data_IF_113308695485
#
_entry.id   IF_113308695485
#
_cell.length_a   1.000
_cell.length_b   1.000
_cell.length_c   1.000
_cell.angle_alpha   90.00
_cell.angle_beta   90.00
_cell.angle_gamma   90.00
#
_symmetry.space_group_name_H-M   'P 1'
#
loop_
_entity.id
_entity.type
_entity.pdbx_description
1 polymer ?
#
# COMPACT_ATOMS: atom_id res chain seq x y z
N UNK A 1 -5.64 30.46 66.92
CA UNK A 1 -5.32 31.67 66.80
C UNK A 1 -4.92 32.18 65.42
N UNK A 2 -6.50 32.03 64.69
CA UNK A 2 -7.30 33.01 65.26
C UNK A 2 -7.29 34.35 63.91
N UNK A 3 -8.04 34.51 63.64
CA UNK A 3 -10.24 34.77 63.22
C UNK A 3 -10.63 35.30 61.85
N UNK A 4 -11.10 34.67 61.04
CA UNK A 4 -12.33 35.28 60.89
C UNK A 4 -13.17 36.46 59.97
N UNK A 5 -13.81 36.51 59.13
CA UNK A 5 -14.85 36.53 58.57
C UNK A 5 -15.09 37.00 57.38
N UNK A 6 -16.10 36.24 56.91
CA UNK A 6 -17.22 35.89 55.92
C UNK A 6 -17.90 37.42 55.33
N UNK A 7 -18.25 37.82 53.96
CA UNK A 7 -19.13 38.43 53.45
C UNK A 7 -19.48 37.92 52.11
N UNK A 8 -21.19 37.81 52.28
CA UNK A 8 -21.92 36.83 51.01
C UNK A 8 -22.08 38.10 49.81
N UNK A 9 -22.44 37.51 48.83
CA UNK A 9 -23.07 38.63 48.00
C UNK A 9 -23.84 37.96 46.43
N UNK A 10 -24.79 37.49 46.32
CA UNK A 10 -25.84 37.10 45.35
C UNK A 10 -26.07 38.63 44.70
N UNK A 11 -26.19 37.68 43.51
CA UNK A 11 -27.06 38.95 42.51
C UNK A 11 -27.58 38.06 41.52
N UNK A 12 -28.76 37.50 41.27
CA UNK A 12 -29.60 37.20 40.06
C UNK A 12 -30.89 38.41 39.88
N UNK A 13 -30.94 38.58 38.77
CA UNK A 13 -31.77 38.46 37.86
C UNK A 13 -32.27 39.53 36.77
N UNK A 14 -32.35 39.14 35.47
CA UNK A 14 -33.21 39.41 34.61
C UNK A 14 -32.92 40.12 33.96
N UNK A 15 -32.59 39.80 32.51
CA UNK A 15 -32.95 40.50 31.17
C UNK A 15 -33.40 39.58 29.64
N UNK A 16 -34.83 39.59 29.45
CA UNK A 16 -35.15 38.66 28.46
C UNK A 16 -34.88 39.56 27.29
N UNK A 17 -34.24 38.93 26.57
CA UNK A 17 -34.66 39.34 24.60
C UNK A 17 -34.17 38.49 24.09
N UNK A 18 -35.79 37.97 23.39
CA UNK A 18 -35.77 37.69 22.28
C UNK A 18 -35.42 38.23 20.93
N UNK A 19 -34.75 37.62 20.62
CA UNK A 19 -34.09 37.62 18.79
C UNK A 19 -33.89 37.10 18.37
N UNK A 20 -34.35 36.32 17.26
CA UNK A 20 -34.45 35.51 16.35
C UNK A 20 -33.49 36.11 15.07
N UNK A 21 -32.26 35.34 14.71
CA UNK A 21 -31.54 35.53 13.77
C UNK A 21 -31.14 34.12 13.06
N UNK A 22 -31.82 34.28 11.81
CA UNK A 22 -31.86 33.78 10.65
C UNK A 22 -30.05 33.39 10.41
N UNK A 23 -29.88 31.72 9.56
CA UNK A 23 -28.75 31.82 9.22
C UNK A 23 -28.96 32.17 7.84
N UNK A 24 -28.37 33.92 7.25
CA UNK A 24 -28.68 33.97 5.53
C UNK A 24 -27.02 33.45 5.25
N UNK A 25 -27.18 32.91 3.84
CA UNK A 25 -26.51 33.01 2.61
C UNK A 25 -25.13 32.75 2.56
N UNK A 26 -25.05 31.74 2.31
CA UNK A 26 -23.56 31.57 1.13
C UNK A 26 -23.96 30.32 0.59
N UNK A 27 -24.66 30.44 -0.65
CA UNK A 27 -25.48 29.55 -1.28
C UNK A 27 -25.63 30.15 -2.54
N UNK A 28 -24.59 30.83 -3.61
CA UNK A 28 -24.78 31.10 -5.16
C UNK A 28 -23.51 31.94 -5.69
N UNK A 29 -22.56 30.91 -6.07
CA UNK A 29 -21.82 31.50 -7.51
C UNK A 29 -21.28 29.95 -7.34
N UNK A 30 -21.86 29.23 -8.42
CA UNK A 30 -20.86 28.38 -9.32
C UNK A 30 -21.14 28.05 -10.64
N UNK A 31 -20.98 27.80 -12.04
CA UNK A 31 -21.44 28.03 -12.74
C UNK A 31 -22.00 26.42 -13.41
N UNK A 32 -23.34 26.97 -13.72
CA UNK A 32 -24.08 25.54 -14.22
C UNK A 32 -23.48 25.32 -15.97
N UNK A 33 -22.62 24.48 -16.63
CA UNK A 33 -22.22 24.21 -18.00
C UNK A 33 -23.74 23.06 -18.33
N UNK A 34 -24.64 23.78 -18.81
CA UNK A 34 -25.93 23.62 -19.68
C UNK A 34 -24.83 22.70 -20.90
N UNK A 35 -24.99 21.15 -20.85
CA UNK A 35 -24.85 20.47 -21.88
C UNK A 35 -26.58 19.89 -22.33
N UNK A 36 -26.63 20.70 -23.31
CA UNK A 36 -27.84 20.60 -24.46
C UNK A 36 -27.94 18.83 -24.72
N UNK A 37 -28.71 18.21 -24.39
CA UNK A 37 -29.07 16.85 -24.79
C UNK A 37 -29.35 16.77 -26.46
N UNK A 38 -28.46 15.91 -27.05
CA UNK A 38 -28.67 15.61 -28.33
C UNK A 38 -29.04 14.29 -28.18
N UNK A 39 -30.54 14.29 -29.13
CA UNK A 39 -30.94 12.78 -29.38
C UNK A 39 -29.83 12.13 -29.57
N UNK A 40 -30.46 10.58 -30.00
CA UNK A 40 -29.69 9.19 -29.68
C UNK A 40 -29.89 9.04 -31.64
N UNK A 41 -29.20 9.38 -32.71
CA UNK A 41 -29.20 9.03 -33.80
C UNK A 41 -28.60 7.62 -34.16
N UNK A 42 -29.18 6.30 -34.84
CA UNK A 42 -29.13 4.89 -35.24
C UNK A 42 -28.53 5.41 -36.29
N UNK A 43 -27.13 4.41 -36.06
CA UNK A 43 -26.76 4.51 -37.27
C UNK A 43 -25.71 2.52 -37.45
N UNK A 44 -25.71 2.37 -38.63
CA UNK A 44 -25.63 0.59 -38.75
C UNK A 44 -24.48 -0.12 -38.15
N UNK A 45 -24.82 -1.01 -37.61
CA UNK A 45 -23.35 -2.28 -37.24
C UNK A 45 -22.83 -2.70 -38.39
N UNK A 46 -21.16 -2.38 -38.50
CA UNK A 46 -20.14 -2.92 -39.11
C UNK A 46 -20.04 -4.50 -39.06
N UNK A 47 -19.97 -5.31 -39.94
CA UNK A 47 -19.74 -6.65 -39.59
C UNK A 47 -18.44 -6.86 -40.02
N UNK A 48 -17.71 -7.18 -38.97
CA UNK A 48 -15.97 -7.52 -39.04
C UNK A 48 -16.41 -8.81 -38.80
N UNK A 49 -16.36 -10.25 -39.55
CA UNK A 49 -16.28 -11.30 -39.48
C UNK A 49 -14.37 -11.16 -39.55
N UNK A 50 -13.44 -11.07 -38.87
CA UNK A 50 -12.10 -11.49 -40.00
C UNK A 50 -11.90 -12.98 -38.54
N UNK A 51 -11.05 -13.69 -39.01
CA UNK A 51 -11.00 -15.33 -38.63
C UNK A 51 -9.72 -14.86 -37.68
N UNK A 52 -9.81 -14.96 -36.35
CA UNK A 52 -8.89 -15.40 -35.98
C UNK A 52 -7.73 -16.53 -36.08
N UNK A 53 -6.86 -16.90 -36.69
CA UNK A 53 -6.48 -18.46 -36.51
C UNK A 53 -5.24 -18.53 -35.43
N UNK A 54 -5.77 -19.84 -34.32
CA UNK A 54 -5.02 -19.47 -33.36
C UNK A 54 -3.57 -19.70 -33.71
N UNK A 55 -2.48 -19.23 -32.85
CA UNK A 55 -0.83 -19.09 -33.23
C UNK A 55 -0.37 -20.58 -33.20
N UNK A 56 0.47 -20.95 -33.54
CA UNK A 56 0.92 -21.97 -33.39
C UNK A 56 1.49 -22.39 -31.98
N UNK A 57 1.08 -24.05 -31.55
CA UNK A 57 1.23 -24.60 -30.09
C UNK A 57 2.97 -24.10 -30.55
N UNK A 58 3.62 -23.20 -29.34
CA UNK A 58 5.22 -23.63 -28.61
C UNK A 58 5.25 -24.91 -28.35
N UNK A 59 5.80 -25.91 -28.47
CA UNK A 59 6.11 -27.50 -27.86
C UNK A 59 6.84 -26.72 -26.71
N UNK A 60 6.14 -27.04 -25.39
CA UNK A 60 6.26 -27.26 -24.22
C UNK A 60 7.59 -28.04 -23.60
N UNK A 61 8.74 -27.14 -23.69
CA UNK A 61 10.02 -28.09 -23.22
C UNK A 61 9.54 -28.97 -22.31
N UNK A 62 9.73 -30.19 -21.84
CA UNK A 62 9.43 -31.04 -20.60
C UNK A 62 10.42 -30.54 -19.77
N UNK A 63 9.91 -30.20 -18.20
CA UNK A 63 10.63 -29.94 -16.95
C UNK A 63 11.79 -30.78 -17.05
N UNK A 64 12.94 -30.56 -16.94
CA UNK A 64 14.21 -31.48 -16.04
C UNK A 64 13.63 -32.08 -14.56
N UNK A 65 12.94 -33.38 -14.56
CA UNK A 65 12.67 -33.96 -13.69
C UNK A 65 14.00 -33.85 -12.28
N UNK A 66 15.25 -33.68 -12.96
CA UNK A 66 16.70 -33.46 -11.93
C UNK A 66 16.93 -32.29 -11.87
N UNK A 67 15.98 -31.17 -11.94
CA UNK A 67 16.02 -30.18 -11.39
C UNK A 67 16.10 -30.29 -9.80
N UNK A 68 14.61 -30.56 -9.69
CA UNK A 68 14.21 -30.30 -8.20
C UNK A 68 14.90 -31.10 -7.28
N UNK A 69 15.65 -31.97 -7.10
CA UNK A 69 15.99 -32.41 -6.17
C UNK A 69 17.75 -31.78 -6.18
N UNK A 70 18.11 -31.11 -7.17
CA UNK A 70 19.41 -30.21 -6.97
C UNK A 70 19.13 -29.26 -6.61
N UNK A 71 17.87 -28.05 -6.92
CA UNK A 71 17.02 -27.38 -5.63
C UNK A 71 16.61 -27.35 -4.62
N UNK A 72 16.43 -28.78 -4.37
CA UNK A 72 16.32 -29.03 -2.60
C UNK A 72 17.43 -29.03 -2.02
N UNK A 73 19.00 -29.69 -2.72
CA UNK A 73 20.04 -29.52 -2.24
C UNK A 73 20.44 -28.50 -1.52
N UNK A 74 20.18 -27.14 -2.68
CA UNK A 74 21.07 -26.27 -2.68
C UNK A 74 20.27 -24.97 -1.97
N UNK A 75 18.77 -25.36 -1.75
CA UNK A 75 18.02 -24.60 -0.49
C UNK A 75 18.49 -25.30 1.07
N UNK A 76 19.31 -26.73 0.83
CA UNK A 76 19.07 -27.53 2.33
C UNK A 76 20.75 -26.59 2.89
N UNK A 77 21.50 -26.85 1.59
CA UNK A 77 22.57 -26.39 2.07
C UNK A 77 22.93 -24.54 2.65
N UNK A 78 21.16 -24.10 2.35
CA UNK A 78 21.07 -22.50 2.96
C UNK A 78 20.57 -22.49 4.59
N UNK A 79 20.25 -23.51 4.41
CA UNK A 79 19.61 -23.82 6.09
C UNK A 79 20.13 -23.64 7.25
N UNK A 80 19.85 -22.91 8.36
CA UNK A 80 20.97 -22.98 9.45
C UNK A 80 20.75 -24.47 9.80
N UNK A 81 21.63 -25.31 10.58
CA UNK A 81 21.64 -26.35 10.59
C UNK A 81 20.42 -26.86 11.49
N UNK A 82 20.03 -25.83 12.76
CA UNK A 82 18.75 -25.86 13.49
C UNK A 82 17.53 -26.40 12.50
N UNK A 83 17.73 -26.05 11.41
CA UNK A 83 15.99 -26.65 10.96
C UNK A 83 16.15 -28.05 9.74
N UNK A 84 15.57 -28.69 10.34
CA UNK A 84 15.33 -29.81 9.29
C UNK A 84 15.05 -29.80 8.05
N UNK A 85 16.43 -29.59 6.96
CA UNK A 85 16.03 -29.18 6.22
C UNK A 85 14.65 -30.61 5.23
N UNK A 86 15.16 -31.85 5.93
CA UNK A 86 14.42 -33.12 5.21
C UNK A 86 13.12 -32.96 5.16
N UNK A 87 12.57 -32.74 6.80
CA UNK A 87 11.25 -32.14 7.10
C UNK A 87 10.76 -31.09 6.32
N UNK A 88 11.30 -30.48 5.89
CA UNK A 88 10.92 -28.93 5.92
C UNK A 88 10.21 -28.78 4.11
N UNK A 89 10.54 -30.42 3.12
CA UNK A 89 10.72 -30.08 1.88
C UNK A 89 10.03 -31.02 1.59
N UNK A 90 9.22 -32.17 2.00
CA UNK A 90 7.73 -32.79 1.78
C UNK A 90 7.10 -31.72 1.71
N UNK A 91 6.71 -31.50 -0.23
CA UNK A 91 5.61 -31.66 -1.10
C UNK A 91 4.55 -31.11 -0.36
N UNK A 92 3.35 -31.55 1.02
CA UNK A 92 3.13 -31.68 1.69
C UNK A 92 3.05 -30.53 2.52
N UNK A 93 4.22 -30.46 3.12
CA UNK A 93 4.65 -28.98 3.87
C UNK A 93 5.12 -27.83 3.42
N UNK A 94 5.19 -28.19 2.45
CA UNK A 94 5.65 -26.81 1.54
C UNK A 94 4.31 -26.11 0.74
N UNK A 95 3.32 -26.99 0.58
CA UNK A 95 2.30 -26.70 0.23
C UNK A 95 1.40 -25.74 1.98
N UNK A 96 1.64 -26.45 2.61
CA UNK A 96 1.10 -26.33 4.42
C UNK A 96 1.47 -24.79 4.46
N UNK A 97 2.81 -24.57 4.42
CA UNK A 97 3.84 -23.56 5.06
C UNK A 97 3.10 -21.87 3.59
N UNK A 98 3.29 -22.45 2.57
CA UNK A 98 2.90 -21.26 1.94
C UNK A 98 1.24 -21.27 1.87
N UNK A 99 0.04 -21.76 2.06
CA UNK A 99 -1.04 -21.46 2.79
C UNK A 99 -1.21 -21.13 3.93
N UNK A 100 -0.31 -21.13 4.79
CA UNK A 100 0.08 -20.40 6.04
C UNK A 100 0.20 -19.16 5.84
N UNK A 101 1.29 -18.62 5.06
CA UNK A 101 1.89 -17.57 4.48
C UNK A 101 0.72 -16.93 3.86
N UNK A 102 0.35 -17.75 3.03
CA UNK A 102 -0.94 -16.70 2.63
C UNK A 102 -1.98 -16.34 3.37
N UNK A 103 -2.25 -17.52 4.50
CA UNK A 103 -3.53 -16.75 4.78
C UNK A 103 -3.04 -15.22 5.77
N UNK A 104 -2.05 -15.65 6.45
CA UNK A 104 -1.53 -14.66 7.65
C UNK A 104 -1.37 -13.48 6.47
N UNK A 105 -0.52 -13.29 5.19
CA UNK A 105 -0.82 -12.37 4.27
C UNK A 105 -1.68 -11.75 3.77
N UNK A 106 -2.88 -12.25 3.67
CA UNK A 106 -4.14 -12.10 3.38
C UNK A 106 -4.91 -11.47 4.56
N UNK A 107 -3.90 -11.03 6.60
CA UNK A 107 -4.75 -10.16 7.19
C UNK A 107 -3.60 -8.68 7.04
N UNK A 108 -2.96 -8.57 6.26
CA UNK A 108 -2.23 -7.87 5.64
C UNK A 108 -2.31 -7.05 4.60
N UNK A 109 -2.93 -7.89 4.08
CA UNK A 109 -3.59 -7.25 2.10
C UNK A 109 -5.01 -7.31 2.11
N UNK A 110 -5.23 -6.76 1.02
CA UNK A 110 -6.28 -6.73 0.54
C UNK A 110 -7.21 -7.45 -0.23
N UNK A 111 -6.15 -8.94 -0.61
CA UNK A 111 -6.65 -10.17 -1.18
C UNK A 111 -5.33 -10.84 -1.44
N UNK A 112 -6.39 -12.11 -1.46
CA UNK A 112 -4.93 -13.39 -1.88
C UNK A 112 -4.47 -12.87 -3.45
N UNK A 113 -3.93 -13.12 -4.09
CA UNK A 113 -3.06 -12.99 -5.55
C UNK A 113 -4.26 -14.10 -6.25
N UNK A 114 -4.72 -14.04 -7.55
CA UNK A 114 -5.93 -14.96 -8.01
C UNK A 114 -5.49 -16.39 -7.99
N UNK A 115 -6.15 -17.72 -8.10
CA UNK A 115 -5.07 -18.78 -8.54
C UNK A 115 -4.52 -19.16 -9.71
N UNK A 116 -4.32 -18.38 -10.48
CA UNK A 116 -3.22 -18.34 -11.42
C UNK A 116 -1.80 -17.59 -11.15
N UNK A 117 -2.20 -16.57 -10.33
CA UNK A 117 -1.12 -16.02 -9.94
C UNK A 117 -0.31 -16.93 -8.54
N UNK A 118 -0.89 -17.55 -7.90
CA UNK A 118 -0.85 -18.21 -7.02
C UNK A 118 0.04 -19.84 -7.40
N UNK A 119 -0.27 -20.14 -8.47
CA UNK A 119 0.13 -20.75 -8.94
C UNK A 119 1.48 -20.93 -9.69
N UNK A 120 1.94 -19.09 -10.75
CA UNK A 120 3.04 -18.77 -10.94
C UNK A 120 3.81 -18.51 -9.89
N UNK A 121 3.43 -18.04 -8.60
CA UNK A 121 4.62 -18.13 -7.10
C UNK A 121 5.19 -19.11 -7.25
N UNK A 122 3.78 -20.50 -6.98
CA UNK A 122 4.65 -21.96 -6.43
C UNK A 122 5.87 -22.01 -7.67
N UNK A 123 5.18 -21.75 -8.84
CA UNK A 123 6.46 -21.63 -10.24
C UNK A 123 7.86 -21.03 -10.18
N UNK A 124 8.03 -20.17 -9.42
CA UNK A 124 8.68 -19.12 -9.19
C UNK A 124 9.88 -19.77 -8.71
N UNK A 125 11.31 -18.45 -8.43
CA UNK A 125 12.83 -18.74 -8.49
C UNK A 125 12.69 -19.46 -7.15
N UNK A 126 13.60 -20.21 -6.89
CA UNK A 126 13.83 -20.60 -5.19
C UNK A 126 13.92 -19.86 -4.13
N UNK A 127 14.01 -18.16 -4.27
CA UNK A 127 14.44 -17.28 -3.34
C UNK A 127 12.75 -16.88 -3.32
N UNK A 128 12.10 -16.95 -3.93
CA UNK A 128 10.23 -16.69 -3.48
C UNK A 128 9.82 -17.80 -2.41
N UNK A 129 10.02 -19.08 -2.57
CA UNK A 129 9.50 -19.98 -1.29
C UNK A 129 10.55 -19.85 -0.66
N UNK A 130 11.62 -19.42 -0.07
CA UNK A 130 12.37 -18.64 0.85
C UNK A 130 11.90 -17.79 1.58
N UNK A 131 11.39 -16.82 1.32
CA UNK A 131 10.80 -15.50 1.53
C UNK A 131 9.52 -15.97 1.95
N UNK A 132 8.04 -16.70 1.10
CA UNK A 132 7.35 -17.00 1.80
C UNK A 132 7.67 -17.74 2.67
N UNK A 133 8.78 -18.71 2.77
CA UNK A 133 8.66 -19.90 4.22
C UNK A 133 9.09 -19.05 5.34
N UNK A 134 10.09 -17.99 5.42
CA UNK A 134 10.35 -16.83 6.33
C UNK A 134 9.30 -15.85 6.94
N UNK A 135 8.31 -15.62 5.56
CA UNK A 135 7.32 -14.91 6.34
C UNK A 135 6.29 -15.74 6.79
N UNK A 136 5.83 -17.30 7.15
CA UNK A 136 5.08 -17.87 7.36
C UNK A 136 5.78 -17.84 8.75
N UNK A 137 7.04 -18.46 9.04
CA UNK A 137 7.43 -18.59 10.42
C UNK A 137 7.87 -17.26 11.00
N UNK A 138 7.57 -16.53 10.59
CA UNK A 138 7.72 -15.07 11.09
C UNK A 138 6.08 -14.43 11.50
N UNK A 139 4.96 -15.02 11.13
CA UNK A 139 4.17 -14.47 11.65
C UNK A 139 3.33 -15.61 12.05
N UNK A 140 3.62 -16.35 11.96
CA UNK A 140 3.67 -17.89 12.98
C UNK A 140 4.39 -17.22 14.83
N UNK A 141 5.32 -16.40 14.69
CA UNK A 141 6.04 -16.15 15.62
C UNK A 141 5.20 -14.86 16.27
N UNK A 142 5.23 -13.76 15.40
CA UNK A 142 4.56 -12.49 15.82
C UNK A 142 3.09 -13.22 16.27
N UNK A 143 2.34 -13.97 16.00
CA UNK A 143 1.32 -14.47 16.69
C UNK A 143 1.14 -14.93 17.91
N UNK A 144 2.29 -15.94 18.27
CA UNK A 144 2.33 -16.49 19.26
C UNK A 144 3.10 -16.12 20.50
N UNK A 145 3.63 -14.89 19.96
CA UNK A 145 3.94 -14.54 21.68
C UNK A 145 5.16 -13.22 20.81
N UNK A 146 5.14 -11.55 20.90
CA UNK A 146 5.55 -10.41 20.35
C UNK A 146 6.91 -9.97 20.92
N UNK A 147 7.23 -10.98 21.56
CA UNK A 147 8.74 -10.62 22.49
C UNK A 147 9.91 -11.71 22.42
N UNK A 148 9.44 -13.07 21.78
CA UNK A 148 10.02 -13.59 21.83
C UNK A 148 11.69 -13.83 20.72
N UNK A 149 12.68 -14.29 21.36
CA UNK A 149 13.51 -14.92 20.55
C UNK A 149 13.54 -15.22 19.39
N UNK A 150 12.38 -16.03 19.01
CA UNK A 150 12.27 -16.60 17.58
C UNK A 150 12.18 -14.77 16.63
N UNK A 151 11.61 -13.69 17.09
CA UNK A 151 10.99 -12.22 15.59
C UNK A 151 12.95 -11.85 15.56
N UNK A 152 13.70 -11.92 16.65
CA UNK A 152 15.05 -11.73 16.10
C UNK A 152 15.72 -12.62 15.74
N UNK A 153 15.62 -13.96 15.89
CA UNK A 153 15.67 -15.29 14.83
C UNK A 153 15.45 -14.84 12.93
N UNK A 154 14.17 -14.65 12.92
CA UNK A 154 13.65 -13.78 12.01
C UNK A 154 14.09 -12.60 10.94
N UNK A 155 14.50 -11.77 12.27
CA UNK A 155 15.40 -10.56 11.49
C UNK A 155 16.67 -10.83 10.94
N UNK A 156 17.41 -11.68 11.65
CA UNK A 156 18.65 -12.14 10.85
C UNK A 156 18.40 -13.11 10.07
N UNK A 157 17.68 -13.91 9.23
CA UNK A 157 17.46 -14.48 8.82
C UNK A 157 16.93 -13.80 7.28
N UNK A 158 16.23 -12.53 7.99
CA UNK A 158 15.48 -11.65 6.80
C UNK A 158 17.25 -10.90 6.42
N UNK A 159 18.06 -10.25 6.65
CA UNK A 159 19.08 -9.40 6.83
C UNK A 159 20.29 -10.61 6.34
N UNK A 160 20.14 -11.76 6.41
CA UNK A 160 21.13 -12.77 5.57
C UNK A 160 20.45 -13.29 4.37
N UNK A 161 19.17 -13.15 4.33
CA UNK A 161 18.45 -13.74 2.77
C UNK A 161 18.69 -11.96 1.80
N UNK A 162 18.67 -10.94 2.39
CA UNK A 162 19.05 -9.70 1.29
C UNK A 162 20.59 -9.73 1.40
N UNK A 163 21.12 -9.97 1.74
CA UNK A 163 22.94 -10.17 1.42
C UNK A 163 23.04 -11.33 0.58
N UNK A 164 22.26 -12.59 0.35
CA UNK A 164 22.84 -13.31 -0.48
C UNK A 164 22.25 -13.10 -1.97
N UNK A 165 20.19 -12.31 -1.68
CA UNK A 165 19.75 -11.80 -2.88
C UNK A 165 20.70 -10.68 -3.72
N UNK A 166 21.52 -9.95 -2.94
CA UNK A 166 22.82 -9.26 -3.84
C UNK A 166 22.21 -8.18 -4.98
N UNK A 167 22.79 -7.21 -5.06
CA UNK A 167 22.42 -6.43 -6.06
C UNK A 167 22.43 -7.35 -7.54
N UNK A 168 21.64 -6.96 -8.57
CA UNK A 168 20.91 -7.34 -9.45
C UNK A 168 22.39 -7.25 -10.54
N UNK A 169 22.57 -7.90 -11.06
CA UNK A 169 23.78 -8.74 -12.03
C UNK A 169 23.53 -9.12 -12.58
N UNK A 170 22.33 -9.35 -13.70
CA UNK A 170 22.26 -10.07 -14.96
C UNK A 170 21.69 -8.82 -15.81
N UNK A 171 22.32 -9.28 -17.13
CA UNK A 171 21.95 -7.58 -18.04
C UNK A 171 20.50 -8.76 -18.54
N UNK A 172 20.11 -9.75 -19.05
CA UNK A 172 18.98 -10.34 -19.63
C UNK A 172 17.65 -10.02 -18.42
N UNK A 173 16.61 -9.71 -19.21
CA UNK A 173 15.39 -9.16 -19.31
C UNK A 173 14.73 -11.47 -18.59
N UNK A 174 15.03 -11.77 -18.81
CA UNK A 174 14.72 -13.45 -18.35
C UNK A 174 14.91 -13.36 -16.67
N UNK A 175 14.59 -12.84 -16.06
CA UNK A 175 14.25 -13.24 -14.67
C UNK A 175 14.35 -12.19 -13.78
N UNK A 176 14.52 -10.95 -14.75
CA UNK A 176 14.15 -9.62 -14.05
C UNK A 176 13.05 -9.69 -13.22
N UNK A 177 12.09 -9.90 -13.54
CA UNK A 177 10.50 -10.28 -13.13
C UNK A 177 10.05 -11.04 -11.46
N UNK A 178 10.45 -12.07 -12.20
CA UNK A 178 11.13 -12.80 -10.52
C UNK A 178 12.16 -12.64 -9.75
N UNK A 179 13.10 -11.87 -10.34
CA UNK A 179 13.91 -11.11 -8.92
C UNK A 179 13.45 -9.66 -8.66
N UNK A 180 12.50 -8.71 -9.05
CA UNK A 180 12.28 -7.74 -8.68
C UNK A 180 11.00 -8.04 -7.36
N UNK A 181 10.36 -9.01 -7.73
CA UNK A 181 8.96 -9.90 -7.68
C UNK A 181 9.48 -10.12 -5.82
N UNK A 182 10.48 -10.56 -6.10
CA UNK A 182 11.12 -11.45 -4.45
C UNK A 182 12.08 -10.61 -3.61
N UNK A 183 12.38 -9.34 -4.32
CA UNK A 183 12.88 -8.08 -3.68
C UNK A 183 11.85 -7.13 -2.88
N UNK A 184 10.59 -7.31 -4.27
CA UNK A 184 8.88 -6.67 -2.83
C UNK A 184 8.71 -7.42 -2.11
N UNK A 185 8.54 -8.80 -2.05
CA UNK A 185 8.63 -9.58 -1.46
C UNK A 185 9.39 -9.53 -0.04
N UNK A 186 10.64 -9.41 -0.18
CA UNK A 186 11.63 -9.01 1.10
C UNK A 186 11.48 -7.73 1.50
N UNK A 187 11.27 -6.44 0.51
CA UNK A 187 10.76 -5.56 1.28
C UNK A 187 9.48 -5.56 2.43
N UNK A 188 8.40 -5.89 1.73
CA UNK A 188 7.12 -6.58 2.66
C UNK A 188 7.32 -7.24 3.91
N UNK A 189 8.35 -7.74 4.24
CA UNK A 189 8.64 -8.66 5.27
C UNK A 189 9.85 -7.60 6.18
N UNK A 190 10.87 -6.76 5.42
CA UNK A 190 11.60 -5.66 6.18
C UNK A 190 10.38 -4.74 6.86
N UNK A 191 9.52 -4.50 6.12
CA UNK A 191 8.16 -3.14 6.56
C UNK A 191 7.68 -3.63 7.90
N UNK A 192 6.93 -4.83 7.61
CA UNK A 192 6.28 -5.91 8.57
C UNK A 192 6.92 -6.19 9.83
N UNK A 193 8.65 -6.25 9.76
CA UNK A 193 9.32 -7.22 11.01
C UNK A 193 10.51 -5.77 12.05
N UNK A 194 10.82 -4.95 10.19
CA UNK A 194 11.99 -4.11 11.27
C UNK A 194 11.50 -2.43 11.04
N UNK A 195 10.73 -2.05 10.13
CA UNK A 195 10.25 -0.75 10.10
C UNK A 195 10.87 -0.70 8.60
N UNK A 196 9.58 0.70 8.55
CA UNK A 196 9.48 1.56 7.80
C UNK A 196 11.36 1.86 6.59
N UNK A 197 11.73 2.31 7.53
CA UNK A 197 13.18 2.76 6.70
C UNK A 197 13.48 1.84 5.95
N UNK A 198 13.80 0.54 6.79
CA UNK A 198 14.66 -0.37 6.66
C UNK A 198 13.95 -1.19 5.12
N UNK A 199 12.37 -1.70 4.74
CA UNK A 199 11.43 -1.92 4.13
C UNK A 199 11.93 -0.83 2.32
N UNK A 200 11.78 0.50 2.78
CA UNK A 200 12.29 1.77 2.24
C UNK A 200 13.73 1.31 0.94
N UNK A 201 14.61 1.10 2.46
CA UNK A 201 15.95 1.03 1.40
C UNK A 201 15.74 -0.56 0.57
N UNK A 202 15.40 -1.81 0.59
CA UNK A 202 15.13 -2.80 -0.25
C UNK A 202 14.40 -2.32 -1.29
N UNK A 203 13.56 -1.47 -1.30
CA UNK A 203 12.53 -0.72 -2.04
C UNK A 203 13.63 -0.01 -3.27
N UNK A 204 14.27 0.95 -2.39
CA UNK A 204 15.24 1.71 -3.42
C UNK A 204 16.72 0.61 -4.14
N UNK A 205 16.88 -0.98 -3.40
CA UNK A 205 17.43 -1.23 -4.45
C UNK A 205 16.76 -2.21 -5.15
N UNK A 206 15.36 -2.32 -5.58
CA UNK A 206 14.26 -2.58 -6.14
C UNK A 206 14.52 -1.68 -7.86
N UNK A 207 14.80 -0.96 -7.41
CA UNK A 207 14.59 0.47 -8.46
C UNK A 207 14.93 0.08 -9.93
N UNK A 208 16.87 -0.24 -9.78
CA UNK A 208 17.18 -0.46 -11.08
C UNK A 208 16.35 -2.17 -11.74
N UNK A 209 15.73 -2.51 -11.50
CA UNK A 209 15.36 -4.08 -11.90
C UNK A 209 14.06 -3.12 -12.17
N UNK A 210 13.12 -2.49 -11.65
CA UNK A 210 12.02 -1.79 -12.45
C UNK A 210 11.79 -1.21 -13.30
N UNK A 211 13.00 -0.38 -13.48
CA UNK A 211 13.04 0.85 -14.64
C UNK A 211 13.65 -0.60 -15.98
N UNK A 212 14.42 -1.05 -15.51
CA UNK A 212 14.73 -1.95 -16.72
C UNK A 212 13.50 -3.27 -17.39
N UNK A 213 12.55 -3.40 -16.62
CA UNK A 213 11.45 -3.79 -16.92
C UNK A 213 10.26 -2.72 -17.40
N UNK A 214 10.49 -1.54 -16.84
CA UNK A 214 9.04 -0.70 -17.57
C UNK A 214 10.08 -0.27 -19.19
N UNK A 215 11.61 -0.15 -19.11
CA UNK A 215 12.52 0.20 -20.68
C UNK A 215 11.80 -0.75 -21.69
N UNK A 216 11.74 -1.87 -21.46
CA UNK A 216 11.11 -3.29 -21.99
C UNK A 216 9.80 -3.08 -22.85
N UNK A 217 9.12 -1.75 -21.96
CA UNK A 217 7.55 -1.93 -22.82
C UNK A 217 7.79 0.05 -23.00
N UNK A 218 7.66 0.66 -24.09
CA UNK A 218 7.03 1.94 -24.44
C UNK A 218 5.99 2.71 -24.04
N UNK A 219 5.17 1.55 -23.80
CA UNK A 219 3.44 1.97 -23.83
C UNK A 219 3.41 2.18 -22.58
N UNK A 220 4.16 2.35 -21.94
CA UNK A 220 4.14 2.40 -20.09
C UNK A 220 4.70 3.74 -19.27
N UNK A 221 5.13 4.43 -20.47
CA UNK A 221 5.83 5.79 -20.36
C UNK A 221 4.58 6.94 -21.16
N UNK A 222 4.40 8.17 -20.52
CA UNK A 222 4.19 9.43 -20.96
C UNK A 222 4.76 10.33 -21.29
N UNK A 223 4.33 11.22 -22.58
CA UNK A 223 5.48 12.46 -22.54
C UNK A 223 4.58 13.57 -21.78
N UNK A 224 5.29 14.71 -20.77
CA UNK A 224 4.66 15.63 -19.87
C UNK A 224 4.18 16.86 -21.41
N UNK A 225 3.47 17.46 -20.77
CA UNK A 225 3.23 18.80 -22.18
C UNK A 225 5.05 19.94 -22.20
N UNK A 226 5.78 19.26 -21.28
CA UNK A 226 6.84 20.23 -20.90
C UNK A 226 8.15 19.21 -21.76
N UNK A 227 7.58 18.07 -22.61
CA UNK A 227 8.40 17.38 -23.41
C UNK A 227 9.31 16.04 -22.13
N UNK A 228 9.12 16.10 -21.30
CA UNK A 228 9.73 14.77 -20.09
C UNK A 228 8.77 14.18 -20.24
N UNK A 229 9.60 12.62 -20.37
CA UNK A 229 9.11 11.30 -20.28
C UNK A 229 9.32 10.99 -18.91
N UNK A 230 7.89 10.47 -18.39
CA UNK A 230 8.05 10.05 -17.33
C UNK A 230 6.99 8.49 -17.19
N UNK A 231 7.36 7.90 -16.21
CA UNK A 231 6.21 6.41 -15.77
C UNK A 231 5.06 6.48 -16.31
N UNK A 232 3.94 6.47 -16.83
CA UNK A 232 2.64 6.53 -16.97
C UNK A 232 2.12 5.65 -15.50
N UNK A 233 1.46 6.11 -14.72
CA UNK A 233 0.74 5.60 -13.34
C UNK A 233 -0.32 4.46 -13.81
N UNK A 234 -1.29 5.03 -14.68
CA UNK A 234 -2.49 4.31 -14.97
C UNK A 234 -1.77 2.87 -15.97
N UNK A 235 -1.26 3.31 -16.60
CA UNK A 235 -0.51 1.88 -17.95
C UNK A 235 0.02 1.34 -16.88
N UNK A 236 0.76 1.71 -16.49
CA UNK A 236 1.71 0.88 -15.39
C UNK A 236 1.28 -0.07 -14.31
N UNK A 237 0.09 0.73 -13.35
CA UNK A 237 -0.35 -0.16 -12.73
C UNK A 237 -1.81 -1.39 -13.41
N UNK A 238 -1.70 -0.56 -14.23
CA UNK A 238 -2.86 -1.56 -15.28
C UNK A 238 -2.25 -2.66 -16.04
N UNK A 239 -1.04 -2.66 -16.16
CA UNK A 239 0.22 -3.67 -17.28
C UNK A 239 0.13 -4.99 -16.43
N UNK A 240 0.21 -6.44 -17.65
CA UNK A 240 -0.39 -7.70 -16.62
C UNK A 240 0.75 -7.78 -15.89
N UNK A 241 1.88 -7.14 -15.76
CA UNK A 241 3.35 -7.84 -15.17
C UNK A 241 2.78 -7.33 -13.57
N UNK A 242 2.45 -8.44 -13.00
CA UNK A 242 2.25 -7.73 -11.53
C UNK A 242 3.32 -7.69 -10.37
N UNK A 243 4.47 -7.96 -10.50
CA UNK A 243 6.02 -7.13 -10.28
C UNK A 243 6.00 -5.74 -10.28
N UNK A 244 5.64 -5.03 -11.61
CA UNK A 244 5.09 -3.62 -11.93
C UNK A 244 4.46 -3.03 -11.03
N UNK A 245 2.85 -3.59 -10.74
CA UNK A 245 1.92 -3.02 -10.20
C UNK A 245 2.13 -2.61 -8.38
N UNK A 246 2.94 -3.82 -7.92
CA UNK A 246 3.35 -4.22 -6.89
C UNK A 246 4.62 -3.10 -6.20
N UNK A 247 5.76 -2.80 -7.40
CA UNK A 247 6.67 -1.47 -6.92
C UNK A 247 5.59 -0.21 -6.82
N UNK A 248 5.13 0.34 -7.83
CA UNK A 248 4.53 1.70 -7.90
C UNK A 248 3.65 1.52 -6.65
N UNK A 249 3.07 0.73 -6.34
CA UNK A 249 1.97 0.50 -4.93
C UNK A 249 3.03 0.96 -3.74
N UNK A 250 3.96 0.06 -3.59
CA UNK A 250 4.75 0.24 -2.56
C UNK A 250 5.78 1.49 -2.78
N UNK A 251 6.21 1.99 -4.17
CA UNK A 251 6.36 3.32 -3.73
C UNK A 251 4.97 4.54 -3.46
N UNK A 252 4.20 4.42 -4.45
CA UNK A 252 3.74 5.92 -3.62
C UNK A 252 2.97 5.53 -2.12
N UNK A 253 2.78 4.75 -1.83
CA UNK A 253 2.34 4.00 -0.52
C UNK A 253 3.51 5.26 0.72
N UNK A 254 4.34 4.23 0.22
CA UNK A 254 5.21 4.51 1.32
C UNK A 254 5.98 5.45 1.47
N UNK A 255 6.19 6.23 0.17
CA UNK A 255 6.57 7.68 -0.22
C UNK A 255 5.83 8.51 0.82
N UNK A 256 4.44 8.22 0.44
CA UNK A 256 3.80 8.84 1.24
C UNK A 256 3.83 9.04 3.08
N UNK A 257 3.85 7.97 2.81
CA UNK A 257 3.92 7.78 4.47
C UNK A 257 5.24 7.84 4.87
N UNK A 258 5.93 8.44 4.26
CA UNK A 258 7.68 8.48 4.88
C UNK A 258 7.79 9.98 4.62
N UNK A 259 6.95 10.60 4.13
CA UNK A 259 7.25 12.15 3.89
C UNK A 259 8.48 12.20 2.95
N UNK A 260 8.51 11.22 1.88
CA UNK A 260 10.04 11.37 1.02
C UNK A 260 9.20 11.40 -0.52
N UNK A 261 9.58 11.90 -1.48
CA UNK A 261 9.24 11.87 -2.69
C UNK A 261 8.91 10.60 -3.47
N UNK A 262 8.45 9.92 -4.08
CA UNK A 262 8.64 8.55 -5.06
C UNK A 262 9.82 8.52 -5.76
N UNK A 263 10.31 7.31 -5.69
CA UNK A 263 11.51 6.46 -6.47
C UNK A 263 11.30 6.67 -8.13
N UNK A 264 10.28 6.97 -8.40
CA UNK A 264 9.90 7.15 -9.36
C UNK A 264 8.92 8.22 -10.12
N UNK A 265 9.05 9.41 -11.16
CA UNK A 265 8.29 10.11 -11.66
C UNK A 265 7.05 9.35 -12.19
N UNK A 266 5.75 9.69 -12.06
CA UNK A 266 4.66 9.22 -12.29
C UNK A 266 4.06 10.16 -12.90
N UNK A 267 3.95 10.03 -14.41
CA UNK A 267 2.90 10.52 -15.00
C UNK A 267 1.25 10.36 -15.25
N UNK A 268 0.50 11.55 -14.68
CA UNK A 268 -0.98 10.77 -14.75
C UNK A 268 -2.50 10.63 -15.85
N UNK A 269 -1.94 10.27 -16.95
CA UNK A 269 -2.30 10.46 -18.48
C UNK A 269 -3.83 9.40 -18.31
N UNK A 270 -4.95 10.11 -18.44
CA UNK A 270 -6.05 9.63 -18.27
C UNK A 270 -6.48 8.42 -16.99
N UNK A 271 -7.70 7.86 -17.28
CA UNK A 271 -8.74 7.26 -15.72
C UNK A 271 -7.78 5.66 -15.63
N UNK A 272 -7.47 5.36 -14.20
CA UNK A 272 -7.08 3.70 -14.75
C UNK A 272 -8.51 3.18 -15.46
N UNK A 273 -8.78 2.21 -15.96
CA UNK A 273 -9.85 1.11 -16.57
C UNK A 273 -10.58 0.32 -15.62
N UNK A 274 -11.44 0.92 -14.38
CA UNK A 274 -11.44 0.06 -13.68
C UNK A 274 -12.12 -1.55 -13.60
N UNK A 275 -12.50 -1.83 -15.30
CA UNK A 275 -12.14 -3.39 -15.45
C UNK A 275 -11.44 -4.13 -15.94
N UNK A 276 -10.34 -3.61 -16.45
CA UNK A 276 -9.28 -4.40 -16.83
C UNK A 276 -8.14 -4.68 -15.75
N UNK A 277 -8.65 -3.77 -14.48
CA UNK A 277 -7.62 -4.08 -13.42
C UNK A 277 -7.53 -5.27 -12.09
N UNK A 278 -6.88 -6.01 -12.14
CA UNK A 278 -6.17 -6.74 -11.03
C UNK A 278 -6.21 -6.19 -9.71
N UNK A 279 -7.41 -4.86 -9.66
CA UNK A 279 -7.67 -4.05 -8.13
C UNK A 279 -8.33 -4.73 -7.25
N UNK A 280 -9.01 -5.67 -7.71
CA UNK A 280 -9.82 -6.53 -7.00
C UNK A 280 -8.93 -6.80 -5.66
N UNK A 281 -7.59 -7.00 -6.27
CA UNK A 281 -6.95 -7.96 -5.13
C UNK A 281 -6.03 -7.21 -4.27
N UNK A 282 -6.78 -5.37 -4.33
CA UNK A 282 -6.63 -4.24 -3.58
C UNK A 282 -7.77 -3.42 -3.10
N UNK A 283 -8.43 -4.67 -2.54
CA UNK A 283 -10.08 -4.25 -1.91
C UNK A 283 -10.18 -2.85 -1.07
N UNK A 284 -10.24 -1.86 -1.19
CA UNK A 284 -10.19 -0.75 -0.57
C UNK A 284 -8.91 0.07 -0.75
N UNK A 285 -8.13 0.15 -1.78
CA UNK A 285 -7.66 1.46 -1.78
C UNK A 285 -8.23 1.70 -3.76
N UNK A 286 -9.29 2.57 -3.37
CA UNK A 286 -10.13 3.14 -4.86
C UNK A 286 -9.07 3.81 -5.66
N UNK A 287 -9.14 3.28 -7.04
CA UNK A 287 -8.15 3.59 -7.49
C UNK A 287 -7.98 5.26 -7.83
N UNK A 288 -9.20 5.84 -7.95
CA UNK A 288 -9.53 7.14 -7.44
C UNK A 288 -8.54 7.73 -6.19
N UNK A 289 -8.39 7.04 -5.43
CA UNK A 289 -7.76 7.04 -3.69
C UNK A 289 -6.30 7.04 -4.45
N UNK A 290 -5.60 5.85 -4.78
CA UNK A 290 -4.35 6.15 -5.44
C UNK A 290 -3.46 7.40 -6.67
N UNK A 291 -4.97 7.37 -7.05
CA UNK A 291 -4.67 8.76 -8.19
C UNK A 291 -4.46 9.69 -7.73
N UNK A 292 -5.88 10.22 -6.24
CA UNK A 292 -5.57 11.38 -5.65
C UNK A 292 -5.03 11.23 -4.55
N UNK A 293 -4.20 10.38 -4.01
CA UNK A 293 -2.87 10.37 -3.42
C UNK A 293 -1.82 11.18 -4.18
N UNK A 294 -1.64 10.76 -5.16
CA UNK A 294 -1.08 11.43 -6.33
C UNK A 294 -0.74 12.41 -6.89
N UNK A 295 -1.81 12.84 -7.04
CA UNK A 295 -2.85 14.05 -7.53
C UNK A 295 -3.38 15.44 -7.09
N UNK A 296 -3.11 15.00 -5.43
CA UNK A 296 -3.85 16.08 -4.59
C UNK A 296 -5.09 16.40 -4.64
N UNK A 297 -6.09 15.65 -4.29
CA UNK A 297 -7.74 16.70 -3.95
C UNK A 297 -8.46 15.73 -2.47
N UNK A 298 -7.87 16.70 -1.06
CA UNK A 298 -8.71 15.93 0.07
C UNK A 298 -10.29 15.79 -0.45
N UNK A 299 -10.98 16.45 -1.05
CA UNK A 299 -12.69 16.27 -1.01
C UNK A 299 -13.00 15.24 -1.64
N UNK A 300 -13.10 14.10 -2.34
CA UNK A 300 -13.39 13.21 -2.29
C UNK A 300 -12.98 12.34 -1.43
N UNK A 301 -11.84 12.43 -0.92
CA UNK A 301 -11.48 11.29 0.12
C UNK A 301 -12.45 10.70 1.14
N UNK A 302 -13.31 12.11 1.25
CA UNK A 302 -14.07 12.34 2.86
C UNK A 302 -15.09 11.83 2.60
N UNK A 303 -15.78 11.61 1.56
CA UNK A 303 -17.21 11.06 0.66
C UNK A 303 -17.09 9.40 0.73
N UNK A 304 -15.65 8.71 0.62
CA UNK A 304 -15.72 7.59 0.77
C UNK A 304 -15.58 6.85 1.71
N UNK A 305 -15.52 7.89 3.11
CA UNK A 305 -15.17 7.32 4.42
C UNK A 305 -15.93 7.02 5.07
N UNK A 306 -17.68 7.05 4.47
CA UNK A 306 -18.93 6.76 5.47
C UNK A 306 -18.85 5.48 5.92
N UNK A 307 -19.66 4.89 7.02
CA UNK A 307 -19.31 4.33 8.02
C UNK A 307 -20.25 2.99 7.32
N UNK A 308 -19.19 2.08 6.54
CA UNK A 308 -19.88 0.52 6.15
C UNK A 308 -19.73 0.07 7.83
N UNK A 309 -20.45 0.07 8.52
CA UNK A 309 -20.44 -0.73 9.98
C UNK A 309 -20.41 -2.38 9.59
N UNK A 310 -18.74 -3.04 10.40
CA UNK A 310 -19.19 -4.52 10.52
C UNK A 310 -18.29 -5.48 9.12
N UNK A 311 -17.70 -4.69 8.29
CA UNK A 311 -16.75 -6.06 7.20
C UNK A 311 -15.24 -5.40 8.28
N UNK A 312 -14.38 -6.78 7.57
CA UNK A 312 -12.72 -6.72 7.98
C UNK A 312 -12.65 -5.67 6.98
N UNK A 313 -12.91 -4.16 5.80
CA UNK A 313 -12.56 -3.24 5.70
C UNK A 313 -12.00 -2.58 6.44
N UNK A 314 -12.04 -2.66 7.44
CA UNK A 314 -11.26 -1.69 8.42
C UNK A 314 -9.84 -1.50 7.89
N UNK A 315 -8.67 -2.51 8.04
CA UNK A 315 -7.41 -2.08 7.84
C UNK A 315 -7.38 -1.41 6.12
N UNK A 316 -8.29 -1.64 5.21
CA UNK A 316 -8.42 -0.93 3.68
C UNK A 316 -8.20 0.78 4.01
N UNK A 317 -8.98 1.16 5.12
CA UNK A 317 -9.41 2.83 5.63
C UNK A 317 -8.22 3.09 5.96
N UNK A 318 -7.24 2.52 6.65
CA UNK A 318 -5.98 3.05 6.95
C UNK A 318 -5.23 4.02 6.20
N UNK A 319 -5.10 3.82 5.20
CA UNK A 319 -4.48 5.28 3.90
C UNK A 319 -5.35 5.88 3.86
N UNK A 320 -6.75 5.47 3.50
CA UNK A 320 -7.50 6.80 3.89
C UNK A 320 -7.58 7.24 5.11
N UNK A 321 -7.30 6.88 6.20
CA UNK A 321 -7.28 8.00 7.39
C UNK A 321 -5.98 8.74 7.35
N UNK A 322 -5.20 8.29 6.79
CA UNK A 322 -4.06 8.46 6.76
C UNK A 322 -4.26 10.26 6.34
N UNK A 323 -4.99 10.22 4.68
CA UNK A 323 -4.83 11.20 3.92
C UNK A 323 -5.96 11.95 4.14
N UNK A 324 -6.76 11.77 4.60
CA UNK A 324 -8.13 12.67 5.61
C UNK A 324 -7.55 13.39 6.48
N UNK A 325 -6.65 12.68 7.42
CA UNK A 325 -6.41 12.89 8.31
C UNK A 325 -5.47 14.44 8.27
N UNK A 326 -4.40 14.17 7.22
CA UNK A 326 -3.32 15.05 6.65
C UNK A 326 -4.47 16.50 6.22
N UNK A 327 -5.62 16.09 5.34
CA UNK A 327 -6.78 17.16 4.93
C UNK A 327 -7.67 17.87 5.92
N UNK A 328 -7.85 17.10 7.25
CA UNK A 328 -8.58 17.69 8.25
C UNK A 328 -8.51 19.03 9.06
N UNK A 329 -9.50 19.36 8.31
CA UNK A 329 -9.45 21.24 8.75
C UNK A 329 -10.09 21.35 10.39
N UNK A 330 -11.22 20.34 10.49
CA UNK A 330 -12.10 20.59 11.00
C UNK A 330 -11.84 19.37 12.51
N UNK A 331 -11.97 20.26 13.78
CA UNK A 331 -11.30 19.04 14.81
C UNK A 331 -12.49 17.78 14.75
N UNK A 332 -13.99 17.83 14.85
CA UNK A 332 -14.58 16.96 14.73
C UNK A 332 -14.06 16.26 13.45
N UNK A 333 -13.50 16.42 12.35
CA UNK A 333 -13.07 15.56 11.42
C UNK A 333 -11.85 14.68 12.34
N UNK A 334 -10.93 15.60 12.46
CA UNK A 334 -9.89 15.05 13.40
C UNK A 334 -9.96 14.24 14.56
N UNK A 335 -11.01 14.08 14.73
CA UNK A 335 -11.10 13.32 15.82
C UNK A 335 -12.11 11.83 15.38
N UNK A 336 -12.55 12.45 14.21
CA UNK A 336 -13.12 10.78 14.17
C UNK A 336 -12.34 9.89 13.38
N UNK A 337 -10.79 10.69 12.55
CA UNK A 337 -9.71 10.11 11.92
C UNK A 337 -9.28 9.36 13.07
N UNK A 338 -8.58 10.56 13.78
CA UNK A 338 -7.84 9.74 15.29
C UNK A 338 -8.13 8.87 16.66
N UNK A 339 -9.57 8.79 16.50
CA UNK A 339 -10.22 7.44 17.00
C UNK A 339 -10.10 6.35 16.17
N UNK A 340 -10.35 6.45 14.80
CA UNK A 340 -10.09 5.07 13.45
C UNK A 340 -8.69 4.46 13.46
N UNK A 341 -7.66 5.67 13.47
CA UNK A 341 -6.11 5.40 13.54
C UNK A 341 -5.92 4.55 14.82
N UNK A 342 -6.65 5.31 16.22
CA UNK A 342 -6.43 4.45 17.44
C UNK A 342 -7.36 2.87 17.40
N UNK A 343 -8.29 2.59 16.73
CA UNK A 343 -8.76 1.29 16.25
C UNK A 343 -7.84 0.40 15.45
N UNK A 344 -7.15 0.83 15.11
CA UNK A 344 -5.80 -0.14 14.65
C UNK A 344 -4.49 0.14 15.79
N UNK A 345 -4.44 0.30 17.13
CA UNK A 345 -3.66 0.19 17.64
C UNK A 345 -4.02 -1.89 17.95
N UNK A 346 -2.63 -2.62 18.24
CA UNK A 346 -2.33 -3.98 17.97
C UNK A 346 -2.52 -4.46 16.50
N UNK A 347 -3.34 -4.01 15.83
CA UNK A 347 -3.45 -4.37 14.60
C UNK A 347 -2.00 -3.66 13.39
N UNK A 348 -1.52 -4.54 12.87
CA UNK A 348 -0.75 -3.65 11.83
C UNK A 348 -0.90 -3.72 10.19
N UNK A 349 -1.66 -2.54 10.48
CA UNK A 349 -2.67 -2.29 8.97
C UNK A 349 -0.75 -2.13 8.34
N UNK A 350 -1.04 -3.03 7.03
CA UNK A 350 0.17 -3.02 5.68
C UNK A 350 1.81 -2.75 6.43
N UNK A 351 2.49 -1.82 6.34
CA UNK A 351 3.37 -0.90 6.41
C UNK A 351 3.97 -0.75 7.64
N UNK A 352 2.84 0.00 8.94
CA UNK A 352 2.82 0.81 9.56
C UNK A 352 1.98 0.44 11.26
N UNK A 353 2.29 1.37 12.59
CA UNK A 353 1.53 0.71 13.13
C UNK A 353 0.51 2.82 13.42
N UNK A 354 -0.74 2.09 13.63
CA UNK A 354 -1.80 3.26 13.53
C UNK A 354 -1.41 3.86 14.52
N UNK A 355 -0.96 3.62 15.66
CA UNK A 355 -0.47 4.63 16.77
C UNK A 355 0.93 5.65 16.16
N UNK A 356 1.36 4.50 15.69
CA UNK A 356 2.85 6.06 14.86
C UNK A 356 2.30 6.58 14.34
N UNK A 357 1.31 6.69 12.91
CA UNK A 357 0.60 7.58 12.42
C UNK A 357 -0.27 8.59 13.13
N UNK A 358 -1.04 8.02 13.85
CA UNK A 358 -1.89 9.23 14.80
C UNK A 358 -1.09 10.27 15.72
N UNK A 359 -0.30 9.64 16.21
CA UNK A 359 1.18 10.96 16.70
C UNK A 359 1.87 12.02 15.84
N UNK A 360 1.84 11.42 14.63
CA UNK A 360 2.42 12.38 13.57
C UNK A 360 1.42 13.33 13.15
N UNK A 361 0.33 12.29 13.32
CA UNK A 361 -1.25 14.11 12.94
C UNK A 361 -1.56 14.71 14.23
N UNK A 362 -1.29 13.99 15.09
CA UNK A 362 -1.60 14.73 16.49
C UNK A 362 -0.37 16.43 16.47
N UNK A 363 0.63 15.92 16.61
CA UNK A 363 1.60 16.96 16.05
C UNK A 363 1.74 17.82 15.34
N UNK A 364 0.74 17.39 13.81
CA UNK A 364 0.39 17.98 12.85
C UNK A 364 -0.48 19.18 12.83
N UNK A 365 -1.64 18.58 14.00
CA UNK A 365 -2.80 19.17 13.84
C UNK A 365 -2.67 20.29 15.37
N UNK A 366 -2.21 19.44 16.31
CA UNK A 366 -1.66 20.62 17.26
C UNK A 366 -0.43 22.02 16.82
N UNK A 367 0.27 21.61 15.72
CA UNK A 367 0.98 22.57 15.94
C UNK A 367 1.08 23.50 14.47
N UNK A 368 1.50 23.22 13.40
CA UNK A 368 1.28 24.24 12.00
C UNK A 368 -0.48 24.19 11.55
N UNK A 369 -1.26 23.04 11.91
CA UNK A 369 -2.48 22.70 11.19
C UNK A 369 -3.54 23.25 12.87
N UNK A 370 -3.36 24.02 13.83
CA UNK A 370 -3.74 24.38 14.73
C UNK A 370 -5.24 25.45 14.42
N UNK A 371 -6.38 25.47 14.82
CA UNK A 371 -6.91 26.20 14.12
C UNK A 371 -7.94 26.30 13.08
N UNK A 372 -7.05 24.81 12.52
CA UNK A 372 -7.85 24.62 10.97
C UNK A 372 -6.72 25.15 9.97
N UNK A 373 -5.93 25.37 10.27
CA UNK A 373 -4.97 25.95 9.39
C UNK A 373 -4.79 25.11 8.31
N UNK A 374 -4.39 25.78 7.02
CA UNK A 374 -4.01 24.52 6.06
C UNK A 374 -2.91 23.98 6.21
N UNK A 375 -2.65 22.80 5.79
CA UNK A 375 -1.41 22.02 5.97
C UNK A 375 -0.91 22.19 4.54
N UNK A 376 0.89 21.93 4.32
CA UNK A 376 1.39 21.53 3.49
C UNK A 376 1.98 20.23 2.99
N UNK A 377 2.43 19.88 2.27
CA UNK A 377 2.85 18.80 2.51
C UNK A 377 4.55 19.06 3.22
N UNK A 378 5.30 19.75 3.45
CA UNK A 378 6.40 20.54 4.18
C UNK A 378 6.19 20.10 5.52
N UNK A 379 5.11 20.37 5.92
CA UNK A 379 4.27 20.38 7.39
C UNK A 379 4.40 19.37 7.78
N UNK A 380 4.16 18.31 6.68
CA UNK A 380 3.77 16.75 7.32
C UNK A 380 5.03 16.53 7.28
N UNK A 381 5.99 16.39 6.52
CA UNK A 381 7.46 15.91 6.70
C UNK A 381 7.96 16.54 7.79
N UNK A 382 7.77 17.72 8.19
CA UNK A 382 8.48 18.19 9.54
C UNK A 382 7.99 17.36 11.00
N UNK A 383 6.63 18.02 10.79
CA UNK A 383 5.59 16.88 11.82
C UNK A 383 6.19 15.50 11.80
N UNK A 384 6.64 14.29 10.92
CA UNK A 384 7.02 13.51 10.95
C UNK A 384 7.76 13.21 11.36
N UNK A 385 9.28 13.96 10.97
CA UNK A 385 10.87 14.11 11.28
C UNK A 385 10.33 13.98 13.10
N UNK A 386 10.08 15.20 13.32
CA UNK A 386 9.85 15.30 14.81
C UNK A 386 9.14 14.24 15.99
N UNK A 387 8.45 13.48 15.14
CA UNK A 387 7.47 12.61 15.69
C UNK A 387 8.34 10.97 15.60
N UNK A 388 8.67 10.64 14.49
CA UNK A 388 9.42 9.25 13.77
C UNK A 388 10.79 9.65 13.55
N UNK A 389 12.06 8.95 14.24
CA UNK A 389 13.36 9.34 14.01
C UNK A 389 13.17 8.32 12.54
N UNK A 390 14.12 8.65 11.17
CA UNK A 390 14.30 7.29 10.42
C UNK A 390 15.39 6.62 11.27
#
# INVERSE_FOLDING_TARGET
YDHVTSIVGLSHTNGNYATTHAPEVYNCAWPRHQSQSSTPQDDPVPQYLDVMKPPHAVSVTQPDRNRLPKIIQALCASIPPSVDATQVMTDAHLVQIIHEYRSHRAKYRFALPPPSIAGALLQGPKTMIWVMYLGAKLFQSLGENTHGAMVSKCIDWIDKLERKLGNFRSKALNGAADWLLTRLELAFLKFTTIGCGSGYSVLQKALPVFLLLLAADPDLYVEHPGGNVVVSFPRTFGAPQYELKWFVMYDVVTSLLLGVSPLVEYGYDGECDSVSHGLEWIHGIPVALAHIISQTSIKELIRLGEPADNLPIEVHVFVHCVVAGLGARYEKHRSIVHKKLLSFEGTRVWLFHGLEFSRVLEHLWYGVGAGGAAVIWDDYVQSRCSVISL
#
